data_IF_371624915316
#
_entry.id   IF_371624915316
#
_cell.length_a   1.000
_cell.length_b   1.000
_cell.length_c   1.000
_cell.angle_alpha   90.00
_cell.angle_beta   90.00
_cell.angle_gamma   90.00
#
_symmetry.space_group_name_H-M   'P 1'
#
loop_
_entity.id
_entity.type
_entity.pdbx_description
1 polymer ?
#
# COMPACT_ATOMS: atom_id res chain seq x y z
N UNK A 1 33.85 -15.97 -1.26
CA UNK A 1 33.45 -14.77 -2.63
C UNK A 1 32.02 -15.71 -2.85
N UNK A 2 31.02 -14.69 -2.01
CA UNK A 2 29.65 -14.84 -2.95
C UNK A 2 29.50 -15.31 -4.36
N UNK A 3 29.04 -16.00 -4.46
CA UNK A 3 28.35 -16.03 -5.84
C UNK A 3 26.63 -15.63 -5.98
N UNK A 4 26.80 -14.04 -5.56
CA UNK A 4 25.71 -13.12 -5.79
C UNK A 4 24.71 -13.35 -6.99
N UNK A 5 24.15 -14.51 -6.93
CA UNK A 5 23.16 -14.50 -8.35
C UNK A 5 22.56 -13.12 -8.49
N UNK A 6 23.07 -12.96 -10.13
CA UNK A 6 22.86 -11.50 -10.61
C UNK A 6 21.03 -11.37 -10.59
N UNK A 7 20.40 -9.82 -10.11
CA UNK A 7 19.44 -9.61 -10.35
C UNK A 7 19.13 -9.62 -11.77
N UNK A 8 17.60 -9.79 -12.20
CA UNK A 8 16.83 -10.12 -13.72
C UNK A 8 16.35 -8.88 -13.66
N UNK A 9 16.50 -7.78 -15.03
CA UNK A 9 16.03 -6.61 -15.26
C UNK A 9 14.62 -6.86 -15.07
N UNK A 10 13.64 -5.88 -14.98
CA UNK A 10 12.30 -5.59 -15.37
C UNK A 10 11.75 -4.41 -16.45
N UNK A 11 11.67 -4.87 -17.60
CA UNK A 11 11.79 -3.47 -18.84
C UNK A 11 9.93 -3.16 -18.02
N UNK A 12 9.71 -2.39 -19.69
CA UNK A 12 8.93 -1.87 -19.44
C UNK A 12 7.32 -2.59 -19.39
N UNK A 13 6.79 -4.02 -20.32
CA UNK A 13 5.71 -4.71 -20.20
C UNK A 13 6.29 -5.42 -19.35
N UNK A 14 7.04 -6.38 -18.35
CA UNK A 14 7.28 -6.45 -17.06
C UNK A 14 6.65 -5.63 -16.06
N UNK A 15 7.65 -4.05 -16.21
CA UNK A 15 6.83 -3.37 -15.18
C UNK A 15 5.00 -3.33 -15.30
N UNK A 16 4.51 -3.66 -16.46
CA UNK A 16 3.04 -3.41 -16.49
C UNK A 16 2.68 -4.60 -15.87
N UNK A 17 2.54 -5.57 -16.57
CA UNK A 17 2.00 -7.36 -15.82
C UNK A 17 2.96 -7.00 -14.27
N UNK A 18 3.61 -6.32 -13.39
CA UNK A 18 4.23 -6.67 -12.18
C UNK A 18 2.96 -6.21 -10.96
N UNK A 19 2.93 -4.41 -11.66
CA UNK A 19 1.52 -3.96 -10.88
C UNK A 19 0.04 -3.90 -11.76
N UNK A 20 -0.10 -4.24 -12.79
CA UNK A 20 -1.19 -4.53 -13.57
C UNK A 20 -1.99 -6.28 -12.45
N UNK A 21 -1.55 -6.92 -12.67
CA UNK A 21 -1.95 -8.59 -12.23
C UNK A 21 -2.06 -8.27 -10.58
N UNK A 22 -1.50 -7.36 -9.88
CA UNK A 22 -2.33 -7.13 -8.19
C UNK A 22 -3.15 -5.86 -8.55
N UNK A 23 -3.03 -5.16 -9.90
CA UNK A 23 -4.33 -4.08 -9.47
C UNK A 23 -5.70 -5.01 -10.14
N UNK A 24 -5.68 -5.95 -11.03
CA UNK A 24 -6.82 -6.45 -11.36
C UNK A 24 -7.49 -7.13 -10.85
N UNK A 25 -6.80 -8.03 -9.33
CA UNK A 25 -7.19 -8.87 -8.49
C UNK A 25 -7.57 -7.99 -7.44
N UNK A 26 -6.91 -6.55 -7.05
CA UNK A 26 -8.12 -5.88 -6.34
C UNK A 26 -9.13 -5.35 -6.61
N UNK A 27 -9.35 -4.51 -8.19
CA UNK A 27 -10.05 -4.24 -8.86
C UNK A 27 -11.20 -5.49 -8.81
N UNK A 28 -11.16 -6.71 -9.27
CA UNK A 28 -12.14 -7.59 -8.83
C UNK A 28 -12.62 -7.46 -7.80
N UNK A 29 -11.71 -7.77 -6.37
CA UNK A 29 -12.06 -8.03 -5.63
C UNK A 29 -13.19 -6.60 -4.96
N UNK A 30 -12.75 -5.59 -5.04
CA UNK A 30 -13.01 -4.37 -4.49
C UNK A 30 -14.75 -3.66 -5.26
N UNK A 31 -14.18 -3.57 -6.81
CA UNK A 31 -15.24 -3.17 -7.36
C UNK A 31 -16.21 -4.49 -8.03
N UNK A 32 -16.38 -5.38 -7.61
CA UNK A 32 -16.76 -7.01 -7.92
C UNK A 32 -17.64 -7.44 -7.09
N UNK A 33 -16.93 -8.18 -6.11
CA UNK A 33 -16.78 -8.55 -5.27
C UNK A 33 -17.49 -8.48 -3.49
N UNK A 34 -16.72 -6.94 -2.89
CA UNK A 34 -17.55 -6.18 -2.09
C UNK A 34 -18.89 -5.64 -2.53
N UNK A 35 -19.21 -5.53 -3.50
CA UNK A 35 -21.14 -4.88 -3.76
C UNK A 35 -21.84 -6.07 -3.76
N UNK A 36 -20.90 -7.39 -4.02
CA UNK A 36 -21.65 -8.83 -4.16
C UNK A 36 -22.08 -9.30 -2.36
N UNK A 37 -20.98 -9.26 -2.01
CA UNK A 37 -21.30 -9.69 -0.83
C UNK A 37 -22.32 -8.66 0.23
N UNK A 38 -21.81 -7.38 0.16
CA UNK A 38 -22.50 -6.23 0.94
C UNK A 38 -24.32 -6.78 0.29
N UNK A 39 -24.43 -6.89 -0.74
CA UNK A 39 -26.07 -6.95 -1.45
C UNK A 39 -26.16 -8.15 -0.75
N UNK A 40 -25.54 -9.14 -0.73
CA UNK A 40 -26.00 -10.89 -0.38
C UNK A 40 -25.88 -10.30 1.95
N UNK A 41 -25.55 -9.33 2.99
CA UNK A 41 -25.76 -9.41 3.75
C UNK A 41 -24.83 -9.66 4.45
N UNK A 42 -23.73 -9.62 3.88
CA UNK A 42 -22.62 -10.10 4.67
C UNK A 42 -21.90 -9.24 5.67
N UNK A 43 -21.47 -9.90 7.07
CA UNK A 43 -20.80 -8.80 8.02
C UNK A 43 -19.79 -7.85 7.59
N UNK A 44 -19.70 -6.74 7.66
CA UNK A 44 -18.50 -5.76 7.11
C UNK A 44 -17.08 -5.67 7.35
N UNK A 45 -16.94 -6.67 8.73
CA UNK A 45 -15.92 -6.93 8.94
C UNK A 45 -15.18 -8.79 7.92
N UNK A 46 -16.28 -9.07 7.81
CA UNK A 46 -16.06 -10.10 6.62
C UNK A 46 -15.52 -9.73 5.61
N UNK A 47 -16.57 -8.85 4.88
CA UNK A 47 -16.38 -8.33 3.55
C UNK A 47 -14.99 -7.39 3.73
N UNK A 48 -14.57 -6.80 4.99
CA UNK A 48 -13.08 -6.16 4.66
C UNK A 48 -12.16 -7.00 4.46
N UNK A 49 -11.96 -8.27 5.22
CA UNK A 49 -11.16 -9.04 5.12
C UNK A 49 -11.02 -9.79 4.27
N UNK A 50 -12.27 -10.15 3.31
CA UNK A 50 -12.02 -10.75 2.29
C UNK A 50 -11.04 -10.21 0.91
N UNK A 51 -11.95 -8.62 1.07
CA UNK A 51 -11.60 -8.15 -0.11
C UNK A 51 -10.85 -7.33 -0.17
N UNK A 52 -10.02 -6.73 1.02
CA UNK A 52 -9.06 -6.07 1.16
C UNK A 52 -7.70 -7.00 1.34
N UNK A 53 -8.58 -7.58 2.95
CA UNK A 53 -6.70 -8.46 3.71
C UNK A 53 -6.55 -9.81 2.48
N UNK A 54 -7.64 -10.05 1.64
CA UNK A 54 -7.22 -11.64 0.83
C UNK A 54 -6.20 -10.93 -0.35
N UNK A 55 -6.56 -9.85 -1.28
CA UNK A 55 -5.46 -9.80 -1.88
C UNK A 55 -3.89 -9.23 -1.07
N UNK A 56 -4.07 -8.17 -0.36
CA UNK A 56 -3.05 -8.23 0.45
C UNK A 56 -2.05 -9.07 1.01
N UNK A 57 -2.58 -10.54 1.17
CA UNK A 57 -1.97 -11.50 1.61
C UNK A 57 -1.35 -12.33 0.91
N UNK A 58 -2.26 -12.26 -0.77
CA UNK A 58 -1.54 -12.88 -2.12
C UNK A 58 -0.32 -12.28 -2.81
N UNK A 59 -0.44 -10.60 -1.87
CA UNK A 59 0.71 -9.97 -2.09
C UNK A 59 1.81 -10.23 -1.56
N UNK A 60 1.91 -10.41 -0.29
CA UNK A 60 3.05 -10.66 0.85
C UNK A 60 3.64 -12.12 -0.03
N UNK A 61 2.53 -13.16 -0.09
CA UNK A 61 2.99 -14.34 -0.90
C UNK A 61 3.52 -14.25 -2.22
N UNK A 62 3.06 -13.54 -2.59
CA UNK A 62 3.92 -13.25 -3.97
C UNK A 62 5.23 -12.93 -4.06
N UNK A 63 5.38 -11.71 -3.07
CA UNK A 63 6.80 -11.06 -2.76
C UNK A 63 7.80 -12.04 -1.98
N UNK A 64 6.97 -13.30 -1.32
CA UNK A 64 7.85 -14.41 -0.59
C UNK A 64 8.46 -15.15 -1.63
N UNK A 65 7.37 -15.42 -2.28
CA UNK A 65 7.86 -16.78 -3.85
C UNK A 65 8.57 -16.35 -5.11
N UNK A 66 8.31 -14.92 -5.18
CA UNK A 66 9.18 -14.16 -6.40
C UNK A 66 10.95 -14.60 -5.77
N UNK A 67 11.11 -13.96 -3.89
CA UNK A 67 12.33 -13.90 -3.79
C UNK A 67 13.11 -15.75 -3.70
N UNK A 68 12.07 -16.59 -3.48
CA UNK A 68 12.26 -17.79 -3.56
C UNK A 68 12.65 -18.53 -4.97
N UNK A 69 12.01 -18.06 -5.24
CA UNK A 69 12.20 -18.56 -7.42
C UNK A 69 13.34 -17.45 -8.06
N UNK A 70 14.05 -16.93 -6.95
CA UNK A 70 15.40 -16.18 -7.03
C UNK A 70 16.46 -16.94 -7.14
N UNK A 71 16.23 -18.53 -6.19
CA UNK A 71 17.36 -19.35 -6.18
C UNK A 71 18.04 -18.78 -4.94
N UNK A 72 17.73 -17.73 -4.05
CA UNK A 72 18.59 -17.65 -3.04
C UNK A 72 18.57 -18.46 -1.86
N UNK A 73 19.40 -18.60 -1.21
CA UNK A 73 19.34 -19.02 0.03
C UNK A 73 18.50 -18.76 1.21
N UNK A 74 17.62 -19.51 1.61
CA UNK A 74 16.69 -19.56 2.83
C UNK A 74 16.96 -19.51 3.88
N UNK A 75 17.63 -18.32 3.86
CA UNK A 75 17.81 -17.67 5.17
C UNK A 75 17.73 -15.88 5.53
N UNK A 76 18.08 -15.33 6.96
CA UNK A 76 17.53 -14.14 7.31
C UNK A 76 18.48 -13.28 6.80
N UNK A 77 19.60 -13.32 6.51
CA UNK A 77 20.54 -12.59 5.99
C UNK A 77 20.64 -12.23 4.31
N UNK A 78 20.34 -13.33 3.50
CA UNK A 78 20.50 -13.01 2.01
C UNK A 78 19.03 -12.73 1.82
N UNK A 79 17.64 -12.60 2.51
CA UNK A 79 16.49 -12.45 2.18
C UNK A 79 16.64 -11.04 3.04
N UNK A 80 16.84 -10.36 3.87
CA UNK A 80 16.85 -9.03 4.18
C UNK A 80 18.01 -7.88 3.39
N UNK A 81 18.54 -8.48 2.78
CA UNK A 81 20.24 -8.01 1.97
C UNK A 81 18.98 -7.83 1.01
N UNK A 82 18.86 -8.96 0.11
CA UNK A 82 18.08 -8.92 -1.13
C UNK A 82 16.51 -7.70 -1.24
N UNK A 83 15.72 -8.02 -0.08
CA UNK A 83 14.68 -6.94 0.08
C UNK A 83 15.07 -5.48 0.64
N UNK A 84 16.65 -5.30 0.38
CA UNK A 84 16.97 -3.90 1.01
C UNK A 84 15.96 -3.20 2.31
N UNK A 85 16.47 -4.70 3.61
CA UNK A 85 15.78 -4.78 5.04
C UNK A 85 17.01 -4.65 5.88
N UNK A 86 18.16 -3.87 5.34
CA UNK A 86 19.32 -3.73 6.30
C UNK A 86 18.61 -2.30 7.31
N UNK A 87 20.05 -2.60 8.32
CA UNK A 87 19.70 -1.23 9.17
C UNK A 87 19.67 -0.20 8.58
N UNK A 88 18.98 0.98 9.38
CA UNK A 88 19.16 2.10 8.66
C UNK A 88 20.18 3.10 9.29
N UNK A 89 20.69 4.05 8.54
CA UNK A 89 21.68 4.93 9.19
C UNK A 89 20.77 5.99 9.17
N UNK A 90 22.02 6.92 10.32
CA UNK A 90 21.72 7.90 10.27
C UNK A 90 21.02 9.51 9.22
N UNK A 91 21.57 9.06 7.86
CA UNK A 91 21.16 9.89 6.67
C UNK A 91 19.86 9.32 5.91
N UNK A 92 19.58 7.64 6.24
CA UNK A 92 18.48 7.10 6.10
C UNK A 92 17.35 7.32 6.55
N UNK A 93 17.31 8.11 8.05
CA UNK A 93 16.21 8.42 8.86
C UNK A 93 16.49 9.56 8.60
N UNK A 94 17.26 10.50 8.16
CA UNK A 94 16.96 11.99 8.14
C UNK A 94 15.89 12.08 6.62
N UNK A 95 16.58 10.87 5.57
CA UNK A 95 15.48 10.92 4.42
C UNK A 95 14.43 10.46 4.56
N UNK A 96 13.91 9.56 5.55
CA UNK A 96 12.74 9.26 6.16
C UNK A 96 11.91 10.05 6.73
N UNK A 97 12.23 11.02 7.63
CA UNK A 97 11.87 12.50 8.63
C UNK A 97 11.63 13.21 7.13
N UNK A 98 12.24 13.89 7.07
CA UNK A 98 12.44 14.15 5.11
C UNK A 98 10.94 13.97 4.04
N UNK A 99 10.88 12.63 4.06
CA UNK A 99 10.28 11.63 3.19
C UNK A 99 8.44 11.51 3.97
N UNK A 100 8.52 11.81 5.15
CA UNK A 100 7.10 11.75 5.79
C UNK A 100 6.87 13.06 5.92
N UNK A 101 7.79 14.17 6.32
CA UNK A 101 7.24 15.47 6.26
C UNK A 101 6.75 16.59 4.71
N UNK A 102 7.50 16.06 4.32
CA UNK A 102 7.57 16.36 2.50
C UNK A 102 6.51 15.81 1.90
N UNK A 103 5.97 14.51 2.24
CA UNK A 103 4.96 13.92 1.55
C UNK A 103 3.56 14.71 2.24
N UNK A 104 3.67 15.16 3.52
CA UNK A 104 2.57 15.28 4.08
C UNK A 104 2.35 17.02 3.28
N UNK A 105 3.24 17.68 3.46
CA UNK A 105 3.75 19.31 2.62
C UNK A 105 3.16 19.12 1.31
N UNK A 106 3.36 18.26 1.20
CA UNK A 106 2.82 18.22 -0.84
C UNK A 106 1.70 17.93 -0.71
N UNK A 107 1.08 17.15 0.15
CA UNK A 107 -0.86 16.20 -0.07
C UNK A 107 -1.46 17.62 0.05
N UNK A 108 -0.75 19.19 0.82
CA UNK A 108 -1.44 20.01 1.03
C UNK A 108 -1.79 20.93 -0.26
N UNK A 109 -0.23 20.99 -0.84
CA UNK A 109 0.04 21.55 -1.88
C UNK A 109 -0.41 21.19 -2.92
N UNK A 110 -0.72 19.60 -3.10
CA UNK A 110 -1.36 19.04 -4.82
C UNK A 110 -3.26 19.46 -4.57
N UNK A 111 -3.88 20.19 -3.80
CA UNK A 111 -5.29 20.02 -3.36
C UNK A 111 -5.84 20.72 -4.63
N UNK A 112 -5.50 21.98 -4.59
CA UNK A 112 -6.22 22.92 -5.77
C UNK A 112 -5.80 22.21 -7.01
N UNK A 113 -4.95 21.33 -7.10
CA UNK A 113 -4.34 20.65 -8.84
C UNK A 113 -5.19 20.04 -8.63
N UNK A 114 -5.44 18.89 -8.01
CA UNK A 114 -6.20 17.77 -7.76
C UNK A 114 -7.96 18.33 -8.06
N UNK A 115 -8.03 19.43 -7.40
CA UNK A 115 -9.47 20.01 -7.56
C UNK A 115 -10.15 20.33 -8.96
N UNK A 116 -9.56 21.09 -9.20
CA UNK A 116 -8.74 21.53 -11.00
C UNK A 116 -9.48 20.31 -12.31
N UNK A 117 -8.53 19.20 -11.78
CA UNK A 117 -9.18 18.02 -12.51
C UNK A 117 -10.15 16.82 -12.37
N UNK A 118 -10.74 17.08 -10.69
CA UNK A 118 -12.02 15.95 -10.25
C UNK A 118 -13.18 15.95 -11.22
N UNK A 119 -13.31 16.73 -12.07
CA UNK A 119 -14.61 16.14 -12.90
C UNK A 119 -14.13 15.59 -14.09
N UNK A 120 -13.26 14.98 -14.18
CA UNK A 120 -13.09 13.84 -15.06
C UNK A 120 -12.86 12.92 -14.67
N UNK A 121 -14.16 12.17 -14.42
CA UNK A 121 -14.59 10.80 -13.96
C UNK A 121 -14.47 9.44 -14.59
N UNK A 122 -13.71 8.54 -14.13
CA UNK A 122 -13.67 7.60 -14.64
C UNK A 122 -14.32 6.33 -14.60
N UNK A 123 -14.79 6.23 -13.36
CA UNK A 123 -16.20 5.45 -13.35
C UNK A 123 -17.07 5.84 -12.12
N UNK A 124 -18.69 5.40 -11.80
CA UNK A 124 -18.91 5.62 -10.47
C UNK A 124 -18.76 4.63 -9.76
N UNK A 125 -18.35 4.69 -8.55
CA UNK A 125 -18.37 3.74 -7.59
C UNK A 125 -20.12 2.78 -7.22
N UNK A 126 -20.31 2.05 -6.73
CA UNK A 126 -21.52 0.97 -6.54
C UNK A 126 -22.00 2.28 -5.04
N UNK A 127 -22.99 1.58 -4.86
CA UNK A 127 -23.76 2.69 -3.08
C UNK A 127 -23.06 1.78 -2.72
N UNK A 128 -23.07 0.22 -2.45
CA UNK A 128 -22.45 -0.47 -1.41
C UNK A 128 -21.03 0.01 -1.39
N UNK A 129 -20.72 0.02 -2.34
CA UNK A 129 -18.70 0.42 -2.26
C UNK A 129 -19.14 1.94 -1.62
N UNK A 130 -19.46 2.64 -1.18
CA UNK A 130 -19.71 4.07 -1.01
C UNK A 130 -20.27 4.03 0.17
N UNK A 131 -21.56 3.18 0.50
CA UNK A 131 -21.74 2.71 2.15
C UNK A 131 -21.00 2.10 2.87
N UNK A 132 -20.01 1.11 2.61
CA UNK A 132 -18.95 0.12 3.07
C UNK A 132 -17.62 1.22 3.53
N UNK A 133 -17.38 1.70 2.34
CA UNK A 133 -16.12 3.10 3.14
C UNK A 133 -16.81 4.12 3.72
N UNK A 134 -17.77 4.06 4.24
CA UNK A 134 -18.32 5.35 4.86
C UNK A 134 -18.42 4.71 6.48
N UNK A 135 -18.66 3.41 6.17
CA UNK A 135 -18.75 3.10 7.65
C UNK A 135 -16.95 2.61 8.28
N UNK A 136 -16.39 2.14 7.50
CA UNK A 136 -15.04 1.86 7.21
C UNK A 136 -14.58 3.49 8.19
N UNK A 137 -14.51 4.41 7.66
CA UNK A 137 -14.03 5.45 8.14
C UNK A 137 -14.78 5.77 9.53
N UNK A 138 -15.63 5.34 10.04
CA UNK A 138 -16.18 5.42 11.44
C UNK A 138 -15.94 3.91 12.26
N UNK A 139 -14.83 3.35 11.90
CA UNK A 139 -14.56 1.99 12.31
C UNK A 139 -15.91 1.26 12.61
N UNK A 140 -16.82 1.24 11.61
CA UNK A 140 -18.19 0.54 11.78
C UNK A 140 -17.88 -0.90 11.03
N UNK A 141 -17.79 -1.69 11.81
CA UNK A 141 -17.67 -3.22 11.43
C UNK A 141 -19.03 -4.46 11.67
N UNK A 142 -20.17 -3.86 11.71
CA UNK A 142 -21.53 -4.77 11.80
C UNK A 142 -21.04 -4.80 13.10
N UNK A 143 -20.52 -4.71 14.33
CA UNK A 143 -20.55 -4.96 15.85
C UNK A 143 -20.15 -3.78 16.93
N UNK A 144 -20.62 -4.09 18.39
CA UNK A 144 -20.01 -3.22 19.29
C UNK A 144 -18.34 -3.20 18.98
N UNK A 145 -17.41 -2.41 19.07
CA UNK A 145 -16.05 -2.77 19.27
C UNK A 145 -15.84 -2.09 20.39
N UNK A 146 -16.62 -1.73 21.48
CA UNK A 146 -15.92 -1.47 22.90
C UNK A 146 -15.31 -3.28 23.43
N UNK A 147 -14.04 -2.67 24.37
CA UNK A 147 -13.30 -4.21 24.60
C UNK A 147 -12.89 -4.94 23.86
N UNK A 148 -13.11 -4.74 22.12
CA UNK A 148 -12.40 -5.96 21.25
C UNK A 148 -11.28 -5.23 21.09
N UNK A 149 -10.25 -5.81 21.88
CA UNK A 149 -8.63 -6.14 21.72
C UNK A 149 -8.64 -6.65 20.76
N UNK A 150 -9.01 -7.66 20.58
CA UNK A 150 -8.78 -8.91 19.80
C UNK A 150 -8.71 -7.79 18.13
N UNK A 151 -9.51 -7.06 17.73
CA UNK A 151 -10.33 -6.27 16.67
C UNK A 151 -8.59 -5.77 16.61
N UNK A 152 -8.08 -4.78 17.03
CA UNK A 152 -7.50 -3.64 17.05
C UNK A 152 -6.36 -4.61 16.93
N UNK A 153 -5.78 -5.45 17.60
CA UNK A 153 -4.63 -6.28 17.26
C UNK A 153 -4.55 -6.74 15.89
N UNK A 154 -5.68 -7.24 15.61
CA UNK A 154 -5.53 -7.99 14.18
C UNK A 154 -5.35 -6.40 12.78
N UNK A 155 -5.73 -5.39 13.38
CA UNK A 155 -5.85 -4.52 12.25
C UNK A 155 -4.56 -4.22 12.43
N UNK A 156 -3.44 -3.65 13.74
CA UNK A 156 -2.34 -3.32 14.07
C UNK A 156 -1.43 -4.13 13.47
N UNK A 157 -1.38 -5.13 14.02
CA UNK A 157 -0.18 -6.11 13.66
C UNK A 157 -1.10 -7.45 12.42
N UNK A 158 -2.24 -7.61 11.86
CA UNK A 158 -2.20 -8.45 11.28
C UNK A 158 -2.63 -7.83 9.46
N UNK A 159 -3.65 -6.73 9.80
CA UNK A 159 -3.85 -6.07 8.46
C UNK A 159 -2.68 -5.20 8.02
N UNK A 160 -1.99 -4.22 8.69
CA UNK A 160 -0.80 -3.56 8.30
C UNK A 160 0.32 -4.25 8.16
N UNK A 161 0.35 -5.64 8.49
CA UNK A 161 1.85 -6.55 8.19
C UNK A 161 1.13 -6.71 6.64
N UNK A 162 0.35 -7.02 6.50
CA UNK A 162 -0.04 -7.56 5.26
C UNK A 162 -0.08 -6.66 3.97
N UNK A 163 -0.64 -5.48 4.71
CA UNK A 163 -0.54 -4.03 4.13
C UNK A 163 0.48 -3.33 3.63
N UNK A 164 1.12 -2.93 4.46
CA UNK A 164 2.55 -2.29 4.02
C UNK A 164 3.90 -3.41 3.84
N UNK A 165 3.69 -4.46 4.44
CA UNK A 165 4.77 -5.59 4.33
C UNK A 165 4.48 -6.46 3.36
N UNK A 166 3.47 -6.61 2.89
CA UNK A 166 3.14 -7.22 1.38
C UNK A 166 3.38 -5.82 0.24
N UNK A 167 2.99 -4.98 0.67
CA UNK A 167 3.39 -3.71 -0.52
C UNK A 167 4.19 -3.60 -0.31
N UNK A 168 5.16 -3.21 0.62
CA UNK A 168 6.56 -2.59 0.56
C UNK A 168 8.24 -3.35 -0.07
N UNK A 169 7.87 -4.74 0.35
CA UNK A 169 8.59 -6.06 0.23
C UNK A 169 8.03 -6.07 -1.35
N UNK A 170 6.88 -6.25 -2.04
CA UNK A 170 7.01 -6.63 -3.64
C UNK A 170 7.09 -5.35 -4.37
N UNK A 171 6.89 -4.18 -4.56
CA UNK A 171 7.02 -3.13 -4.91
C UNK A 171 8.70 -2.19 -5.01
N UNK A 172 9.18 -2.00 -3.39
CA UNK A 172 10.56 -1.48 -3.14
C UNK A 172 11.78 -2.87 -2.82
N UNK A 173 11.01 -3.96 -2.54
CA UNK A 173 12.15 -5.28 -2.41
C UNK A 173 12.08 -5.44 -3.38
N UNK A 174 10.83 -5.78 -4.02
CA UNK A 174 11.41 -7.40 -5.36
C UNK A 174 11.43 -6.33 -6.74
N UNK A 175 10.62 -5.24 -7.13
CA UNK A 175 10.26 -4.74 -8.21
C UNK A 175 11.34 -3.52 -8.35
N UNK A 176 11.66 -2.65 -7.69
CA UNK A 176 12.03 -1.80 -7.73
C UNK A 176 13.04 -1.66 -8.48
N UNK A 177 13.87 -2.56 -7.54
CA UNK A 177 15.86 -3.01 -7.46
C UNK A 177 15.93 -3.85 -8.90
N UNK A 178 14.88 -4.17 -9.65
CA UNK A 178 14.73 -4.69 -11.14
C UNK A 178 14.76 -3.75 -12.35
N UNK A 179 13.56 -2.84 -11.51
CA UNK A 179 13.32 -1.87 -12.73
C UNK A 179 14.69 -0.83 -12.39
N UNK A 180 14.90 -0.59 -11.67
CA UNK A 180 16.52 0.36 -11.47
C UNK A 180 18.00 -0.21 -13.05
N UNK A 181 17.61 -1.72 -13.15
CA UNK A 181 18.77 -2.23 -14.16
C UNK A 181 18.28 -1.73 -15.62
N UNK A 182 16.93 -1.18 -15.67
CA UNK A 182 16.24 -0.70 -16.98
C UNK A 182 16.41 0.74 -16.72
N UNK A 183 15.99 1.25 -16.26
CA UNK A 183 15.32 2.84 -16.27
C UNK A 183 16.04 3.50 -15.15
N UNK A 184 17.52 2.77 -14.21
CA UNK A 184 18.34 4.02 -14.21
C UNK A 184 17.94 4.61 -13.20
N UNK A 185 18.52 5.56 -12.73
CA UNK A 185 17.72 7.04 -11.94
C UNK A 185 16.54 7.39 -12.51
N UNK A 186 15.80 6.81 -12.96
CA UNK A 186 14.37 7.06 -13.52
C UNK A 186 13.26 6.18 -13.22
N UNK A 187 13.79 4.69 -12.37
CA UNK A 187 13.02 3.88 -11.45
C UNK A 187 12.33 4.16 -11.20
N UNK A 188 12.41 5.01 -9.98
CA UNK A 188 11.34 5.74 -8.92
C UNK A 188 10.12 6.62 -9.68
N UNK A 189 10.60 7.19 -10.78
CA UNK A 189 9.59 7.81 -11.33
C UNK A 189 8.36 6.51 -11.80
N UNK A 190 8.94 5.68 -12.43
CA UNK A 190 8.06 4.52 -13.45
C UNK A 190 7.57 3.66 -11.99
N UNK A 191 8.22 3.40 -11.17
CA UNK A 191 7.34 2.35 -9.96
C UNK A 191 6.49 3.81 -9.02
N UNK A 192 6.66 4.66 -9.03
CA UNK A 192 5.73 5.47 -8.40
C UNK A 192 4.59 5.66 -8.86
N UNK A 193 4.53 6.12 -10.38
CA UNK A 193 3.47 6.16 -11.01
C UNK A 193 2.44 4.74 -11.42
N UNK A 194 3.56 3.70 -11.75
CA UNK A 194 2.75 1.92 -11.43
C UNK A 194 1.58 2.03 -10.40
N UNK A 195 2.57 2.46 -9.21
CA UNK A 195 2.24 2.48 -7.63
C UNK A 195 0.79 3.20 -7.47
N UNK A 196 0.86 4.15 -8.30
CA UNK A 196 0.02 5.39 -7.99
C UNK A 196 -1.69 4.47 -9.02
N UNK A 197 -0.97 4.28 -9.91
CA UNK A 197 -2.19 3.22 -11.26
C UNK A 197 -3.02 2.22 -10.56
N UNK A 198 -1.94 1.56 -9.72
CA UNK A 198 -2.10 0.59 -9.09
C UNK A 198 -3.30 0.71 -8.15
N UNK A 199 -3.61 1.37 -7.57
CA UNK A 199 -4.65 2.28 -7.23
C UNK A 199 -6.07 2.31 -7.70
N UNK A 200 -6.35 2.67 -8.66
CA UNK A 200 -6.94 2.84 -9.51
C UNK A 200 -8.55 2.16 -9.30
N UNK A 201 -8.75 0.99 -8.61
CA UNK A 201 -9.65 0.83 -8.28
C UNK A 201 -9.91 1.28 -6.71
N UNK A 202 -9.93 2.53 -6.33
CA UNK A 202 -9.83 3.69 -5.52
C UNK A 202 -10.42 5.28 -5.91
N UNK A 203 -9.46 5.39 -7.53
CA UNK A 203 -9.65 6.66 -7.92
C UNK A 203 -11.18 6.61 -8.56
N UNK A 204 -11.73 7.03 -8.09
CA UNK A 204 -12.98 7.13 -9.41
C UNK A 204 -13.07 8.25 -10.14
N UNK A 205 -11.80 9.06 -9.92
CA UNK A 205 -11.53 10.48 -11.09
C UNK A 205 -10.34 11.10 -11.16
N UNK A 206 -9.81 11.43 -12.27
CA UNK A 206 -8.04 12.08 -12.37
C UNK A 206 -7.82 12.74 -10.98
N UNK A 207 -8.60 13.97 -10.24
CA UNK A 207 -8.53 14.26 -9.26
C UNK A 207 -7.65 13.23 -7.99
N UNK A 208 -8.36 12.48 -8.31
CA UNK A 208 -7.81 11.22 -6.88
C UNK A 208 -6.62 11.11 -7.34
N UNK A 209 -6.35 10.49 -8.24
CA UNK A 209 -5.22 10.25 -9.05
C UNK A 209 -3.90 10.94 -8.42
N UNK A 210 -4.39 12.41 -9.17
CA UNK A 210 -3.09 13.13 -9.04
C UNK A 210 -2.89 13.73 -7.44
N UNK A 211 -3.85 13.49 -6.72
CA UNK A 211 -4.06 13.88 -5.18
C UNK A 211 -2.71 12.47 -4.54
N UNK A 212 -3.20 11.38 -5.25
CA UNK A 212 -1.96 10.30 -4.54
C UNK A 212 -0.62 10.42 -4.94
N UNK A 213 -0.25 11.37 -5.74
CA UNK A 213 1.10 11.31 -5.95
C UNK A 213 2.08 12.01 -5.37
N UNK A 214 1.74 12.69 -4.52
CA UNK A 214 2.73 13.51 -3.34
C UNK A 214 2.86 12.14 -2.20
N UNK A 215 2.39 11.03 -2.21
CA UNK A 215 2.53 9.94 -1.30
C UNK A 215 3.65 8.79 -2.59
N UNK A 216 2.62 8.49 -3.63
CA UNK A 216 3.71 7.33 -4.35
C UNK A 216 4.71 7.44 -4.90
N UNK A 217 5.28 8.53 -5.64
CA UNK A 217 6.72 9.52 -6.00
C UNK A 217 7.25 9.54 -5.11
N UNK A 218 7.45 10.30 -4.19
CA UNK A 218 8.39 10.88 -3.38
C UNK A 218 8.99 9.71 -2.63
N UNK A 219 7.87 8.60 -2.08
CA UNK A 219 8.59 7.35 -1.64
C UNK A 219 9.16 6.31 -2.19
N UNK A 220 8.89 5.92 -3.49
CA UNK A 220 9.71 5.19 -4.53
C UNK A 220 11.06 6.18 -4.77
N UNK A 221 11.13 7.13 -4.74
CA UNK A 221 12.19 8.17 -4.71
C UNK A 221 13.22 7.59 -3.56
N UNK A 222 12.71 7.82 -2.40
CA UNK A 222 14.04 8.01 -0.90
C UNK A 222 13.80 6.05 -0.88
N UNK A 223 13.46 5.20 -1.27
CA UNK A 223 13.42 3.99 -1.45
C UNK A 223 14.61 3.29 -2.45
N UNK A 224 14.69 4.17 -3.43
CA UNK A 224 15.43 3.93 -4.46
C UNK A 224 16.95 4.95 -4.29
N UNK A 225 16.93 6.12 -3.66
CA UNK A 225 17.72 6.96 -3.15
C UNK A 225 18.98 6.73 -2.07
N UNK A 226 18.03 6.00 -1.11
CA UNK A 226 18.36 5.07 0.14
C UNK A 226 19.05 3.81 -0.28
N UNK A 227 18.42 3.09 -1.01
CA UNK A 227 18.20 1.48 -1.17
C UNK A 227 18.10 0.47 -0.04
N UNK A 228 16.73 1.42 0.64
CA UNK A 228 16.65 0.72 1.91
C UNK A 228 14.64 0.89 1.61
N UNK A 229 14.25 0.02 1.89
CA UNK A 229 12.54 -0.35 1.81
C UNK A 229 12.08 -0.08 3.09
N UNK A 230 12.91 0.38 4.42
CA UNK A 230 12.64 1.11 5.62
C UNK A 230 11.60 2.46 5.58
N UNK A 231 12.20 3.27 5.17
CA UNK A 231 12.12 4.69 4.66
C UNK A 231 10.33 4.23 4.03
N UNK A 232 10.20 3.52 3.13
CA UNK A 232 8.63 2.90 2.05
C UNK A 232 7.88 2.52 3.43
N UNK A 233 8.58 1.67 4.57
CA UNK A 233 7.47 0.94 5.58
C UNK A 233 7.57 1.93 6.20
N UNK A 234 8.02 2.93 6.77
CA UNK A 234 7.39 3.90 7.67
C UNK A 234 6.22 5.05 7.43
N UNK A 235 6.98 5.45 5.94
CA UNK A 235 6.22 6.10 5.72
C UNK A 235 4.83 5.80 5.29
N UNK A 236 4.44 4.48 4.57
CA UNK A 236 3.22 3.98 4.50
C UNK A 236 2.76 3.78 5.56
N UNK A 237 2.97 3.28 7.05
CA UNK A 237 2.72 2.91 7.96
C UNK A 237 1.85 4.08 8.76
N UNK A 238 2.41 5.43 8.68
CA UNK A 238 2.22 6.65 9.23
C UNK A 238 1.03 7.05 8.79
N UNK A 239 1.04 6.84 7.38
CA UNK A 239 -0.28 7.17 6.30
C UNK A 239 -1.50 6.20 6.24
N UNK A 240 -1.20 4.87 6.84
CA UNK A 240 -2.15 3.96 7.12
C UNK A 240 -2.56 3.78 8.67
N UNK A 241 -2.46 4.59 9.36
CA UNK A 241 -2.08 4.60 11.21
C UNK A 241 -3.56 5.09 11.50
N UNK A 242 -4.72 5.89 10.69
CA UNK A 242 -5.88 6.29 10.83
C UNK A 242 -6.75 5.59 11.04
N UNK A 243 -6.68 4.20 10.68
CA UNK A 243 -7.90 3.30 10.86
C UNK A 243 -7.85 2.84 12.14
N UNK A 244 -6.55 2.22 12.43
CA UNK A 244 -6.14 1.56 13.95
C UNK A 244 -6.65 2.70 14.93
N UNK A 245 -6.48 3.68 14.72
CA UNK A 245 -6.53 5.03 15.51
C UNK A 245 -7.72 5.29 15.93
N UNK A 246 -8.45 4.67 14.83
CA UNK A 246 -10.22 5.12 15.15
C UNK A 246 -11.03 4.21 15.61
N UNK A 247 -10.59 2.56 15.09
CA UNK A 247 -10.71 0.97 16.08
C UNK A 247 -10.31 1.72 17.44
N UNK A 248 -8.81 2.29 17.79
CA UNK A 248 -8.53 2.00 19.33
C UNK A 248 -9.52 2.90 20.19
N UNK A 249 -10.54 4.15 19.10
CA UNK A 249 -11.29 5.19 20.18
C UNK A 249 -12.45 4.23 20.84
N UNK A 250 -12.97 3.51 19.46
CA UNK A 250 -14.14 2.49 19.74
C UNK A 250 -14.14 1.22 20.38
N UNK A 251 -12.63 1.05 20.67
CA UNK A 251 -12.46 -0.18 21.59
C UNK A 251 -12.86 0.03 23.25
N UNK A 252 -11.92 1.68 23.25
CA UNK A 252 -11.76 2.03 24.49
C UNK A 252 -13.47 2.86 24.80
N UNK A 253 -14.26 2.73 23.87
CA UNK A 253 -15.76 3.19 24.07
C UNK A 253 -15.81 4.77 24.09
N UNK A 254 -14.72 5.61 23.51
CA UNK A 254 -14.69 6.45 23.33
C UNK A 254 -15.02 7.54 21.89
N UNK A 255 -15.79 8.83 21.70
CA UNK A 255 -16.06 8.92 20.53
C UNK A 255 -15.24 8.90 19.04
N UNK A 256 -15.10 9.00 18.26
CA UNK A 256 -14.24 9.36 16.52
C UNK A 256 -13.60 10.63 17.12
N UNK A 257 -12.28 10.74 16.92
CA UNK A 257 -11.96 12.55 16.38
C UNK A 257 -12.60 13.29 15.57
N UNK A 258 -13.17 14.28 15.65
CA UNK A 258 -14.03 15.13 15.17
C UNK A 258 -15.40 15.26 15.26
N UNK A 259 -16.07 14.02 15.60
CA UNK A 259 -17.31 14.14 15.98
C UNK A 259 -17.84 15.01 17.16
#
# INVERSE_FOLDING_TARGET
MSDQIPLKPIGPLGSLLYFGIPAAIFATAILGLLPAMVRNGSPPFLVFVVTFVGPLVLMLVAAVAAYRLEGRPWSWAPFRDRLRLRSMTKTDWAWTLGLVLGTYALQFAIGPIAGWVEGVRFYDASKEFGDFMGGMRQADFGFDLKGRWDVWLFFVFGSLLFNIGGEELWWRGIILPRQELVFGRWAWLVNGLLWNLFHFFYHTNLGSVVAYLPMTLPLAYVAQRTRSTWPGIIAHFIGNIGLPIGILYRVLGLPLPGG
#
